data_IF_211034909081
#
_entry.id   IF_211034909081
#
_cell.length_a   1.000
_cell.length_b   1.000
_cell.length_c   1.000
_cell.angle_alpha   90.00
_cell.angle_beta   90.00
_cell.angle_gamma   90.00
#
_symmetry.space_group_name_H-M   'P 1'
#
loop_
_entity.id
_entity.type
_entity.pdbx_description
1 polymer ?
#
# COMPACT_ATOMS: atom_id res chain seq x y z
N UNK A 1 -4.47 16.42 -0.64
CA UNK A 1 -3.19 14.98 -0.48
C UNK A 1 -3.02 14.61 1.09
N UNK A 2 -2.91 13.24 1.20
CA UNK A 2 -2.82 13.22 2.09
C UNK A 2 -0.93 13.08 2.37
N UNK A 3 -0.23 13.69 3.76
CA UNK A 3 1.03 13.83 4.23
C UNK A 3 1.57 12.10 4.08
N UNK A 4 2.97 12.23 3.93
CA UNK A 4 3.37 10.69 3.83
C UNK A 4 2.70 9.98 5.38
N UNK A 5 2.99 11.04 6.34
CA UNK A 5 2.68 10.66 7.38
C UNK A 5 1.47 9.94 7.86
N UNK A 6 0.13 10.73 7.12
CA UNK A 6 -0.98 10.12 7.29
C UNK A 6 -1.72 8.94 6.52
N UNK A 7 -0.63 8.83 5.17
CA UNK A 7 -0.21 7.48 4.60
C UNK A 7 0.27 6.12 4.95
N UNK A 8 1.17 6.32 5.90
CA UNK A 8 1.64 5.70 6.81
C UNK A 8 0.84 5.15 7.96
N UNK A 9 0.11 6.03 8.39
CA UNK A 9 -0.66 5.80 10.41
C UNK A 9 -1.99 5.02 8.95
N UNK A 10 -2.20 5.30 8.21
CA UNK A 10 -3.70 4.60 7.62
C UNK A 10 -3.42 3.57 7.68
N UNK A 11 -2.06 2.99 6.79
CA UNK A 11 -1.61 1.54 5.79
C UNK A 11 -0.98 0.87 7.00
N UNK A 12 -0.27 1.25 8.28
CA UNK A 12 -0.64 0.56 9.81
C UNK A 12 -1.69 0.05 10.20
N UNK A 13 -2.27 1.52 10.69
CA UNK A 13 -3.93 0.92 11.20
C UNK A 13 -4.71 -0.54 10.41
N UNK A 14 -4.55 0.03 9.02
CA UNK A 14 -5.07 -0.94 8.19
C UNK A 14 -5.18 -2.49 8.46
N UNK A 15 -3.42 -2.45 8.04
CA UNK A 15 -2.73 -4.00 8.45
C UNK A 15 -2.46 -4.38 9.81
N UNK A 16 -2.40 -3.91 10.90
CA UNK A 16 -2.81 -4.63 12.22
C UNK A 16 -4.18 -4.86 12.23
N UNK A 17 -5.08 -4.03 11.68
CA UNK A 17 -6.41 -4.78 11.82
C UNK A 17 -6.72 -5.65 11.02
N UNK A 18 -6.33 -5.82 9.84
CA UNK A 18 -6.68 -7.06 8.65
C UNK A 18 -5.83 -8.30 9.69
N UNK A 19 -4.76 -8.19 10.27
CA UNK A 19 -4.20 -9.37 10.61
C UNK A 19 -4.31 -10.67 9.30
N UNK A 20 -4.09 -10.09 8.20
CA UNK A 20 -4.09 -11.06 6.89
C UNK A 20 -3.37 -10.69 5.81
N UNK A 21 -2.50 -11.14 4.97
CA UNK A 21 -2.10 -10.93 3.20
C UNK A 21 -3.26 -11.15 2.74
N UNK A 22 -3.57 -9.68 1.78
CA UNK A 22 -4.47 -9.88 1.03
C UNK A 22 -3.86 -10.02 -0.58
N UNK A 23 -3.43 -11.46 -0.98
CA UNK A 23 -3.05 -12.21 -2.02
C UNK A 23 -4.47 -13.39 -2.76
N UNK A 24 -3.79 -13.76 -4.36
CA UNK A 24 -4.49 -15.02 -4.74
C UNK A 24 -4.13 -16.01 -4.00
N UNK A 25 -4.59 -16.67 -5.00
CA UNK A 25 -4.54 -18.62 -4.79
C UNK A 25 -2.92 -18.60 -5.23
N UNK A 26 -2.37 -18.59 -5.96
CA UNK A 26 -1.13 -18.38 -6.29
C UNK A 26 -0.15 -17.61 -5.06
N UNK A 27 -0.44 -16.90 -4.14
CA UNK A 27 0.14 -16.06 -2.99
C UNK A 27 0.49 -14.54 -3.63
N UNK A 28 0.41 -13.75 -4.44
CA UNK A 28 0.92 -12.77 -5.64
C UNK A 28 -0.47 -12.00 -4.86
N UNK A 29 0.43 -10.66 -4.46
CA UNK A 29 -0.85 -9.31 -3.86
C UNK A 29 -1.04 -9.31 -4.56
N UNK A 30 -2.83 -8.69 -4.23
CA UNK A 30 -3.85 -8.09 -4.80
C UNK A 30 -4.30 -6.36 -3.59
N UNK A 31 -4.26 -5.67 -4.60
CA UNK A 31 -5.06 -4.23 -4.09
C UNK A 31 -6.25 -4.67 -3.10
N UNK A 32 -7.22 -5.82 -4.16
CA UNK A 32 -8.31 -6.42 -3.37
C UNK A 32 -8.57 -8.01 -3.53
N UNK A 33 -8.79 -8.75 -2.62
CA UNK A 33 -9.06 -9.72 -2.55
C UNK A 33 -10.16 -10.62 -2.07
N UNK A 34 -9.94 -12.05 -2.01
CA UNK A 34 -10.91 -12.41 -1.27
C UNK A 34 -11.69 -12.30 -0.08
N UNK A 35 -12.76 -12.43 0.66
CA UNK A 35 -12.97 -11.79 1.85
C UNK A 35 -12.98 -10.35 2.06
N UNK A 36 -13.09 -9.45 1.62
CA UNK A 36 -12.90 -8.07 1.51
C UNK A 36 -11.93 -7.52 1.76
N UNK A 37 -10.13 -8.59 2.00
CA UNK A 37 -9.33 -8.54 2.18
C UNK A 37 -8.71 -7.18 1.11
N UNK A 38 -7.61 -5.72 1.97
CA UNK A 38 -7.12 -5.31 0.87
C UNK A 38 -5.41 -5.21 1.27
N UNK A 39 -4.61 -5.24 0.13
CA UNK A 39 -2.97 -5.16 0.96
C UNK A 39 -3.03 -4.06 1.66
N UNK A 40 -1.67 -3.10 1.36
CA UNK A 40 -0.89 -2.26 1.94
C UNK A 40 -1.69 -0.87 0.61
N UNK A 41 -1.20 -1.04 -0.20
CA UNK A 41 -1.77 0.14 -1.34
C UNK A 41 -3.27 -0.01 -1.70
N UNK A 42 -3.78 -1.25 -1.64
CA UNK A 42 -5.38 -1.29 -1.68
C UNK A 42 -6.33 -0.55 -0.70
N UNK A 43 -5.56 -0.44 -0.03
CA UNK A 43 -6.05 0.46 1.35
C UNK A 43 -6.41 1.61 1.56
N UNK A 44 -5.54 2.31 0.05
CA UNK A 44 -5.75 3.87 0.22
C UNK A 44 -6.19 3.83 -0.55
N UNK A 45 -6.95 3.19 -2.20
CA UNK A 45 -7.46 3.20 -2.74
C UNK A 45 -8.97 3.25 -2.73
N UNK A 46 -9.65 4.49 -3.01
CA UNK A 46 -11.26 4.52 -2.73
C UNK A 46 -11.80 3.48 -3.54
N UNK A 47 -12.91 3.06 -3.19
CA UNK A 47 -13.76 2.14 -3.77
C UNK A 47 -14.62 2.54 -4.67
N UNK A 48 -14.47 3.72 -5.19
CA UNK A 48 -15.18 4.53 -6.26
C UNK A 48 -14.39 4.38 -7.42
N UNK A 49 -13.07 4.37 -7.26
CA UNK A 49 -12.23 4.55 -7.75
C UNK A 49 -11.22 2.94 -8.60
N UNK A 50 -11.08 2.40 -7.70
CA UNK A 50 -10.93 0.88 -7.69
C UNK A 50 -11.71 -0.16 -9.26
N UNK A 51 -11.03 -0.52 -9.93
CA UNK A 51 -10.82 -1.24 -11.11
C UNK A 51 -10.24 -2.38 -10.91
N UNK A 52 -10.36 -3.52 -11.45
CA UNK A 52 -9.77 -4.96 -11.96
C UNK A 52 -8.58 -4.49 -12.25
N UNK A 53 -8.66 -3.81 -13.48
CA UNK A 53 -7.70 -3.65 -14.37
C UNK A 53 -6.37 -3.02 -13.47
N UNK A 54 -7.13 -2.33 -12.31
CA UNK A 54 -5.63 -2.16 -11.35
C UNK A 54 -4.54 -3.17 -10.93
N UNK A 55 -5.07 -4.31 -10.75
CA UNK A 55 -4.51 -5.28 -10.12
C UNK A 55 -3.20 -5.70 -11.26
N UNK A 56 -2.28 -6.48 -10.90
CA UNK A 56 -1.29 -7.65 -11.52
C UNK A 56 -0.27 -6.39 -11.49
N UNK A 57 -0.10 -5.04 -11.03
CA UNK A 57 1.18 -5.00 -10.82
C UNK A 57 1.43 -3.95 -10.05
N UNK A 58 2.95 -4.66 -8.94
CA UNK A 58 2.92 -4.11 -8.09
C UNK A 58 3.71 -2.33 -7.64
N UNK A 59 3.38 -1.32 -6.63
CA UNK A 59 3.69 -0.38 -7.10
C UNK A 59 4.97 0.13 -7.05
N UNK A 60 6.20 -0.66 -7.16
CA UNK A 60 7.48 -1.00 -7.37
C UNK A 60 7.57 -0.26 -8.91
N UNK A 61 7.03 -0.66 -9.67
CA UNK A 61 7.28 -0.54 -11.08
C UNK A 61 6.86 1.07 -11.33
N UNK A 62 5.94 1.21 -10.61
CA UNK A 62 5.87 3.01 -11.14
C UNK A 62 6.41 4.01 -10.25
N UNK A 63 7.80 3.42 -9.79
CA UNK A 63 9.07 4.42 -9.17
C UNK A 63 9.80 4.66 -10.51
N UNK A 64 9.72 4.42 -11.51
CA UNK A 64 10.46 4.96 -12.86
C UNK A 64 8.84 5.54 -14.23
N UNK A 65 7.91 5.12 -13.95
CA UNK A 65 6.68 5.00 -14.45
C UNK A 65 6.18 6.61 -14.86
N UNK A 66 5.93 7.33 -15.89
CA UNK A 66 5.41 8.91 -15.72
C UNK A 66 4.15 8.81 -15.74
N UNK A 67 2.98 8.05 -15.80
CA UNK A 67 1.98 7.32 -15.53
C UNK A 67 1.64 6.20 -15.37
N UNK A 68 0.30 5.69 -14.88
CA UNK A 68 -0.42 4.59 -14.74
C UNK A 68 -2.02 4.50 -14.49
N UNK A 69 -2.66 3.53 -14.84
CA UNK A 69 -3.76 3.77 -13.99
C UNK A 69 -3.66 3.62 -12.31
N UNK A 70 -3.06 2.40 -11.68
CA UNK A 70 -2.61 2.84 -10.20
C UNK A 70 -2.37 4.09 -9.55
N UNK A 71 -1.48 4.69 -10.33
CA UNK A 71 -0.88 6.55 -10.29
C UNK A 71 -2.28 7.20 -10.35
N UNK A 72 -2.67 7.29 -11.30
CA UNK A 72 -4.38 8.01 -11.24
C UNK A 72 -4.98 7.43 -10.17
N UNK A 73 -5.50 6.42 -10.07
CA UNK A 73 -6.35 5.54 -8.89
C UNK A 73 -5.98 6.65 -7.68
N UNK A 74 -4.53 6.13 -6.96
CA UNK A 74 -4.39 6.15 -5.87
C UNK A 74 -4.45 8.07 -5.97
N UNK A 75 -3.92 9.05 -7.07
CA UNK A 75 -3.92 10.45 -7.07
C UNK A 75 -5.47 10.97 -6.68
N UNK A 76 -6.35 10.30 -7.38
CA UNK A 76 -7.97 10.54 -7.10
C UNK A 76 -8.04 10.34 -5.65
N UNK A 77 -7.57 9.17 -4.62
CA UNK A 77 -7.77 9.11 -3.84
C UNK A 77 -6.78 9.82 -2.79
N UNK A 78 -6.23 11.02 -2.88
CA UNK A 78 -5.32 12.20 -2.82
C UNK A 78 -3.98 11.19 -2.31
N UNK A 79 -3.81 10.58 -2.67
CA UNK A 79 -2.33 9.72 -2.53
C UNK A 79 -1.48 10.15 -3.44
N UNK A 80 -0.60 11.09 -3.84
CA UNK A 80 0.50 11.81 -4.81
C UNK A 80 1.59 10.79 -4.79
N UNK A 81 1.19 9.34 -5.27
CA UNK A 81 2.45 8.72 -6.10
C UNK A 81 3.25 8.85 -6.93
N UNK A 82 2.88 10.19 -7.47
CA UNK A 82 4.18 11.04 -8.65
C UNK A 82 4.85 11.69 -7.77
N UNK A 83 5.05 11.83 -6.60
CA UNK A 83 6.28 12.57 -5.66
C UNK A 83 6.89 10.98 -5.19
N UNK A 84 8.34 11.30 -5.39
CA UNK A 84 9.33 10.49 -5.30
C UNK A 84 9.79 9.86 -3.91
N UNK A 85 9.15 10.75 -2.87
CA UNK A 85 9.12 10.47 -1.42
C UNK A 85 7.89 9.73 -1.25
N UNK A 86 6.94 9.99 -1.67
CA UNK A 86 5.38 9.21 -1.60
C UNK A 86 5.61 7.34 -2.12
N UNK A 87 5.93 7.36 -3.46
CA UNK A 87 6.29 6.07 -3.78
C UNK A 87 7.43 5.23 -3.57
N UNK A 88 8.64 5.91 -2.72
CA UNK A 88 9.19 5.44 -2.05
C UNK A 88 8.85 5.04 -0.54
N UNK A 89 8.20 5.45 -0.20
CA UNK A 89 7.16 5.19 1.47
C UNK A 89 6.16 3.86 1.08
N UNK A 90 5.25 3.98 -0.46
CA UNK A 90 4.88 2.93 -0.81
C UNK A 90 5.31 1.40 -0.67
N UNK A 91 6.55 1.90 -1.72
CA UNK A 91 6.91 0.34 -1.89
C UNK A 91 7.49 -0.60 -0.37
N UNK A 92 7.65 0.55 0.56
CA UNK A 92 8.42 0.02 1.50
C UNK A 92 7.16 -0.73 2.43
N UNK A 93 5.87 -0.18 2.53
CA UNK A 93 4.81 -0.27 3.22
C UNK A 93 4.34 -1.80 2.48
N UNK A 94 4.06 -2.03 1.37
CA UNK A 94 4.47 -2.79 0.05
C UNK A 94 5.47 -3.82 0.21
N UNK A 95 6.74 -3.65 0.75
CA UNK A 95 7.27 -4.74 1.33
C UNK A 95 6.96 -5.48 2.51
N UNK A 96 6.58 -4.75 3.74
CA UNK A 96 6.35 -5.25 4.86
C UNK A 96 5.02 -5.97 4.94
N UNK A 97 4.24 -6.06 3.95
CA UNK A 97 2.80 -6.64 3.35
C UNK A 97 3.30 -8.03 2.99
N UNK A 98 4.21 -7.85 1.80
CA UNK A 98 4.59 -8.80 1.11
C UNK A 98 5.57 -9.83 1.69
N UNK A 99 6.44 -9.23 2.35
CA UNK A 99 7.88 -10.39 2.49
C UNK A 99 8.01 -10.57 3.79
N UNK A 100 6.84 -10.20 5.07
CA UNK A 100 7.32 -10.38 6.37
C UNK A 100 5.98 -11.09 7.08
N UNK A 101 5.83 -12.03 7.88
CA UNK A 101 4.54 -12.93 8.53
C UNK A 101 4.06 -11.32 9.32
N UNK A 102 2.80 -11.85 8.86
CA UNK A 102 1.89 -11.14 9.95
C UNK A 102 2.22 -10.89 11.85
N UNK A 103 2.75 -12.02 12.11
CA UNK A 103 3.18 -11.02 13.57
C UNK A 103 4.28 -10.53 13.98
N UNK A 104 4.95 -10.31 12.25
CA UNK A 104 6.13 -9.06 12.57
C UNK A 104 5.91 -8.05 11.57
N UNK A 105 4.77 -7.94 11.46
CA UNK A 105 3.85 -6.33 11.19
C UNK A 105 4.19 -5.21 12.01
N UNK A 106 3.45 -5.86 13.08
CA UNK A 106 3.58 -4.31 14.46
C UNK A 106 5.34 -4.02 14.56
N UNK A 107 6.38 -5.25 14.45
CA UNK A 107 7.19 -4.21 14.77
C UNK A 107 8.08 -4.00 13.67
N UNK A 108 8.07 -3.98 12.48
CA UNK A 108 8.37 -3.84 10.95
C UNK A 108 7.76 -2.07 10.56
N UNK A 109 6.27 -1.94 10.65
CA UNK A 109 5.74 -1.21 10.61
C UNK A 109 6.16 0.16 11.98
N UNK A 110 6.45 -0.38 13.27
CA UNK A 110 6.82 0.39 13.59
C UNK A 110 8.57 0.75 13.54
N UNK A 111 9.57 -0.12 13.15
CA UNK A 111 10.88 0.75 12.63
C UNK A 111 10.21 1.63 11.18
N UNK A 112 9.56 0.93 10.54
CA UNK A 112 9.45 1.96 9.52
C UNK A 112 9.06 3.54 9.88
N UNK A 113 7.81 3.58 10.89
CA UNK A 113 7.59 5.25 11.34
C UNK A 113 8.80 5.70 11.58
N UNK A 114 9.46 4.99 12.59
CA UNK A 114 10.58 5.69 13.50
C UNK A 114 12.26 5.91 11.91
N UNK A 115 12.19 5.39 11.35
CA UNK A 115 13.32 5.83 10.36
C UNK A 115 12.84 6.70 9.57
N UNK A 116 11.48 7.26 9.22
CA UNK A 116 10.85 8.74 8.39
C UNK A 116 10.19 9.63 9.53
N UNK A 117 10.61 9.61 11.17
CA UNK A 117 10.23 10.31 11.92
C UNK A 117 8.80 10.78 11.97
N UNK A 118 7.91 9.86 11.86
CA UNK A 118 6.45 9.89 12.02
C UNK A 118 6.10 9.64 13.28
N UNK A 119 7.03 8.88 14.22
CA UNK A 119 6.27 8.58 15.50
C UNK A 119 7.66 8.19 16.35
#
# INVERSE_FOLDING_TARGET
MLSPKDIYERVREHLLAQRAVSEDDNGSCRLRSAHGRKCAIGSLVRDDVYETDLEGVGISYYRHAQDGKLLRALYASNVNAYDPNVIDLLIELEQVHDDASVDEWPHLLAALGRRHAFV
#
